data_IF_774457691464
#
_entry.id   IF_774457691464
#
_cell.length_a   1.000
_cell.length_b   1.000
_cell.length_c   1.000
_cell.angle_alpha   90.00
_cell.angle_beta   90.00
_cell.angle_gamma   90.00
#
_symmetry.space_group_name_H-M   'P 1'
#
loop_
_entity.id
_entity.type
_entity.pdbx_description
1 polymer ?
#
# COMPACT_ATOMS: atom_id res chain seq x y z
N UNK A 1 14.26 9.62 6.34
CA UNK A 1 13.50 8.68 6.55
C UNK A 1 13.28 9.50 7.64
N UNK A 2 11.35 9.24 8.40
CA UNK A 2 11.23 9.85 8.98
C UNK A 2 11.57 9.68 10.43
N UNK A 3 11.79 10.00 11.05
CA UNK A 3 12.22 9.70 12.53
C UNK A 3 11.92 9.64 13.77
N UNK A 4 11.01 8.57 14.29
CA UNK A 4 10.49 7.96 15.61
C UNK A 4 9.45 7.31 15.46
N UNK A 5 8.83 6.65 14.58
CA UNK A 5 7.90 5.56 14.53
C UNK A 5 8.31 4.55 15.54
N UNK A 6 7.96 3.68 16.94
CA UNK A 6 8.48 2.43 16.58
C UNK A 6 7.58 1.45 16.06
N UNK A 7 8.82 0.24 15.60
CA UNK A 7 8.20 -0.80 14.75
C UNK A 7 6.99 -1.26 15.55
N UNK A 8 5.70 -1.57 15.02
CA UNK A 8 4.52 -2.48 15.15
C UNK A 8 4.75 -3.51 15.00
N UNK A 9 4.80 -4.84 16.47
CA UNK A 9 5.14 -5.77 16.30
C UNK A 9 4.09 -6.41 15.66
N UNK A 10 3.65 -7.04 14.84
CA UNK A 10 2.83 -7.93 13.98
C UNK A 10 2.36 -9.43 14.86
N UNK A 11 3.67 -10.05 14.96
CA UNK A 11 3.71 -11.21 15.65
C UNK A 11 5.18 -11.91 15.58
N UNK A 12 5.07 -12.83 16.92
CA UNK A 12 6.81 -13.16 17.41
C UNK A 12 6.22 -14.89 17.35
N UNK A 13 7.64 -15.64 17.02
CA UNK A 13 7.42 -16.78 17.10
C UNK A 13 8.58 -17.06 18.51
N UNK A 14 8.14 -17.92 19.37
CA UNK A 14 9.36 -18.25 20.87
C UNK A 14 9.19 -19.93 20.72
N UNK A 15 10.70 -20.18 20.69
CA UNK A 15 11.12 -21.94 20.97
C UNK A 15 10.51 -21.80 22.94
N UNK A 16 10.29 -22.72 23.00
CA UNK A 16 9.41 -23.36 24.36
C UNK A 16 9.94 -24.52 24.41
N UNK A 17 9.90 -25.37 25.87
CA UNK A 17 10.72 -26.36 25.77
C UNK A 17 9.92 -27.64 25.37
N UNK A 18 8.95 -27.43 24.79
CA UNK A 18 7.99 -28.44 24.07
C UNK A 18 7.34 -27.99 22.75
N UNK A 19 8.58 -27.20 22.24
CA UNK A 19 8.43 -26.80 20.36
C UNK A 19 8.47 -25.26 20.13
N UNK A 20 7.55 -24.84 19.10
CA UNK A 20 7.53 -23.54 18.37
C UNK A 20 5.85 -22.75 18.51
N UNK A 21 5.85 -21.74 19.65
CA UNK A 21 4.91 -21.41 19.58
C UNK A 21 4.80 -20.08 18.91
N UNK A 22 3.81 -19.92 18.04
CA UNK A 22 3.32 -18.52 17.62
C UNK A 22 2.86 -17.59 18.06
N UNK A 23 2.49 -17.06 18.78
CA UNK A 23 1.88 -15.24 19.04
C UNK A 23 1.40 -14.26 18.42
N UNK A 24 0.45 -13.97 18.30
CA UNK A 24 0.09 -12.65 16.90
C UNK A 24 -0.53 -12.09 18.02
N UNK A 25 -0.11 -10.39 17.31
CA UNK A 25 -0.83 -9.63 18.23
C UNK A 25 -1.55 -8.17 17.00
N UNK A 26 -1.74 -8.87 16.31
CA UNK A 26 -2.77 -8.16 14.99
C UNK A 26 -4.15 -9.39 15.02
N UNK A 27 -5.35 -8.59 14.58
CA UNK A 27 -6.54 -9.38 14.19
C UNK A 27 -6.51 -9.89 12.69
N UNK A 28 -5.33 -9.42 12.08
CA UNK A 28 -5.32 -9.58 10.61
C UNK A 28 -4.00 -10.56 10.17
N UNK A 29 -2.83 -9.99 10.88
CA UNK A 29 -1.65 -10.62 10.70
C UNK A 29 -1.40 -11.85 11.24
N UNK A 30 -1.11 -13.23 10.62
CA UNK A 30 -0.70 -14.58 11.16
C UNK A 30 0.57 -14.97 11.21
N UNK A 31 1.14 -15.47 12.31
CA UNK A 31 2.80 -15.75 11.91
C UNK A 31 2.81 -17.41 12.08
N UNK A 32 3.42 -17.74 11.22
CA UNK A 32 3.52 -19.06 10.95
C UNK A 32 5.56 -19.21 10.81
N UNK A 33 5.58 -20.42 11.89
CA UNK A 33 7.12 -20.23 11.80
C UNK A 33 7.86 -22.34 11.85
N UNK A 34 8.50 -22.17 11.61
CA UNK A 34 8.99 -23.73 11.47
C UNK A 34 10.48 -24.06 11.91
N UNK A 35 10.50 -25.62 12.80
CA UNK A 35 12.13 -25.98 13.41
C UNK A 35 12.97 -25.65 12.38
N UNK A 36 12.95 -25.16 11.05
CA UNK A 36 14.05 -24.94 10.49
C UNK A 36 14.27 -23.14 9.97
N UNK A 37 13.90 -22.73 11.16
CA UNK A 37 13.92 -21.30 10.69
C UNK A 37 13.30 -20.49 9.79
N UNK A 38 12.30 -21.03 9.24
CA UNK A 38 11.50 -20.05 8.70
C UNK A 38 10.44 -19.59 8.88
N UNK A 39 9.86 -18.37 8.94
CA UNK A 39 8.77 -17.47 9.42
C UNK A 39 8.14 -16.97 8.10
N UNK A 40 7.05 -17.19 8.46
CA UNK A 40 5.77 -16.87 7.39
C UNK A 40 5.09 -16.00 8.03
N UNK A 41 5.14 -14.88 7.25
CA UNK A 41 3.50 -13.54 7.92
C UNK A 41 2.31 -13.96 6.52
N UNK A 42 1.37 -14.19 7.04
CA UNK A 42 0.51 -14.25 6.54
C UNK A 42 -0.53 -12.68 6.81
N UNK A 43 -1.02 -11.73 5.87
CA UNK A 43 -2.22 -11.11 6.16
C UNK A 43 -3.30 -11.04 5.08
N UNK A 44 -4.13 -10.85 6.45
CA UNK A 44 -5.64 -10.51 5.88
C UNK A 44 -6.12 -9.55 5.53
N UNK A 45 -7.25 -9.62 4.26
CA UNK A 45 -7.78 -8.13 4.22
C UNK A 45 -6.64 -6.25 3.89
N UNK A 46 -5.99 -7.01 3.21
CA UNK A 46 -4.78 -5.94 2.85
C UNK A 46 -5.03 -4.18 2.33
N UNK A 47 -4.87 -3.60 2.80
CA UNK A 47 -5.07 -2.01 2.04
C UNK A 47 -4.37 -1.16 1.69
N UNK A 48 -3.96 -0.23 0.55
CA UNK A 48 -3.49 0.14 -0.30
C UNK A 48 -2.46 0.67 1.80
N UNK A 49 -3.22 0.94 2.14
CA UNK A 49 -2.34 1.69 3.69
C UNK A 49 -1.57 0.95 4.68
N UNK A 50 -1.46 -0.10 4.50
CA UNK A 50 -0.97 -1.51 4.95
C UNK A 50 0.91 -1.61 4.18
N UNK A 51 0.77 -0.77 2.84
CA UNK A 51 1.99 -0.31 2.15
C UNK A 51 3.44 0.37 3.30
N UNK A 52 4.28 -0.72 2.54
CA UNK A 52 5.49 -0.11 3.82
C UNK A 52 6.17 -0.67 3.92
N UNK A 53 7.49 -0.74 5.28
CA UNK A 53 8.57 -1.24 5.00
C UNK A 53 7.93 -2.39 6.37
N UNK A 54 8.29 -3.62 6.11
CA UNK A 54 7.84 -4.94 6.98
C UNK A 54 9.78 -5.39 7.52
N UNK A 55 9.84 -5.16 8.55
CA UNK A 55 10.96 -6.23 9.51
C UNK A 55 11.01 -7.09 9.83
N UNK A 56 11.47 -8.23 9.53
CA UNK A 56 11.32 -9.64 10.28
C UNK A 56 12.75 -9.47 10.65
N UNK A 57 13.20 -9.97 12.29
CA UNK A 57 13.77 -10.43 12.94
C UNK A 57 14.19 -11.50 13.47
N UNK A 58 15.18 -12.41 13.69
CA UNK A 58 15.23 -13.65 13.91
C UNK A 58 16.50 -13.29 15.09
N UNK A 59 16.24 -14.26 16.35
CA UNK A 59 17.36 -13.80 17.37
C UNK A 59 17.38 -15.47 17.37
N UNK A 60 19.60 -15.73 17.21
CA UNK A 60 19.70 -17.01 17.69
C UNK A 60 20.77 -17.05 18.42
N UNK A 61 21.15 -17.98 18.90
CA UNK A 61 22.70 -18.32 19.74
C UNK A 61 23.75 -17.73 19.16
N UNK A 62 23.99 -17.75 17.52
CA UNK A 62 24.77 -17.86 16.86
C UNK A 62 24.68 -15.69 16.20
N UNK A 63 23.80 -15.13 17.04
CA UNK A 63 23.20 -13.50 16.76
C UNK A 63 21.89 -13.16 16.25
N UNK A 64 21.99 -11.60 16.06
CA UNK A 64 20.73 -11.28 15.43
C UNK A 64 20.80 -11.21 13.73
N UNK A 65 19.67 -11.68 13.11
CA UNK A 65 19.53 -11.32 11.69
C UNK A 65 18.52 -10.49 11.92
N UNK A 66 18.55 -9.81 10.55
CA UNK A 66 17.48 -8.32 10.41
C UNK A 66 17.65 -8.85 8.89
N UNK A 67 16.24 -8.89 8.56
CA UNK A 67 15.64 -8.21 6.71
C UNK A 67 14.51 -8.02 6.84
N UNK A 68 14.44 -6.68 5.64
CA UNK A 68 13.75 -5.62 5.70
C UNK A 68 12.93 -5.90 4.33
N UNK A 69 11.80 -5.91 4.18
CA UNK A 69 11.06 -6.05 2.77
C UNK A 69 10.16 -5.17 2.89
N UNK A 70 10.02 -4.46 1.43
CA UNK A 70 8.72 -3.53 0.87
C UNK A 70 7.59 -3.98 0.54
N UNK A 71 5.89 -3.96 1.44
CA UNK A 71 5.30 -4.33 0.41
C UNK A 71 4.40 -3.01 0.00
N UNK A 72 4.46 -3.10 -1.33
CA UNK A 72 3.70 -2.45 -2.26
C UNK A 72 2.08 -3.11 -2.35
N UNK A 73 1.08 -2.53 -1.72
CA UNK A 73 -0.39 -2.52 -2.51
C UNK A 73 -1.07 -1.86 -3.36
N UNK A 74 -1.46 -1.96 -4.30
CA UNK A 74 -2.33 -1.35 -5.15
C UNK A 74 -3.35 -1.00 -4.95
N UNK A 75 -3.82 -0.26 -5.02
CA UNK A 75 -5.47 0.17 -5.00
C UNK A 75 -6.09 -1.16 -5.94
N UNK A 76 -7.63 -1.61 -5.29
CA UNK A 76 -7.98 -2.32 -5.69
C UNK A 76 -8.52 -1.46 -7.15
N UNK A 77 -8.47 -2.01 -8.38
CA UNK A 77 -8.90 -1.48 -10.08
C UNK A 77 -9.82 0.06 -9.78
N UNK A 78 -9.31 0.82 -9.47
CA UNK A 78 -10.72 1.95 -9.87
C UNK A 78 -9.30 2.78 -10.64
N UNK A 79 -10.46 3.47 -11.13
CA UNK A 79 -10.01 4.67 -12.28
C UNK A 79 -8.99 5.49 -11.47
N UNK A 80 -7.98 5.72 -12.22
CA UNK A 80 -6.85 6.88 -11.63
C UNK A 80 -7.26 8.13 -11.44
N UNK A 81 -7.66 8.75 -10.09
CA UNK A 81 -7.97 9.97 -10.00
C UNK A 81 -7.59 11.09 -10.69
N UNK A 82 -6.10 10.52 -10.86
CA UNK A 82 -5.47 11.62 -12.02
C UNK A 82 -6.09 11.76 -13.37
N UNK A 83 -6.16 10.37 -13.68
CA UNK A 83 -6.42 10.05 -14.98
C UNK A 83 -7.67 10.82 -15.57
N UNK A 84 -8.59 10.38 -14.37
CA UNK A 84 -10.69 10.77 -14.26
C UNK A 84 -10.00 12.47 -14.82
N UNK A 85 -9.44 13.09 -13.46
CA UNK A 85 -9.47 14.55 -13.66
C UNK A 85 -8.75 15.13 -15.11
N UNK A 86 -7.69 14.32 -15.84
CA UNK A 86 -7.04 14.75 -17.03
C UNK A 86 -7.97 14.71 -18.01
N UNK A 87 -9.03 13.84 -17.60
CA UNK A 87 -10.36 13.32 -19.07
C UNK A 87 -11.48 14.47 -18.56
N UNK A 88 -11.57 14.99 -17.52
CA UNK A 88 -12.45 16.30 -17.15
C UNK A 88 -11.89 17.74 -18.00
N UNK A 89 -10.87 17.98 -17.22
CA UNK A 89 -9.97 19.03 -17.79
C UNK A 89 -9.99 19.16 -19.47
N UNK A 90 -9.63 17.89 -20.45
CA UNK A 90 -9.95 18.07 -21.89
C UNK A 90 -11.32 17.93 -22.20
N UNK A 91 -11.87 17.44 -21.93
CA UNK A 91 -13.43 17.79 -21.96
C UNK A 91 -14.41 19.20 -22.16
N UNK A 92 -14.00 20.02 -20.43
CA UNK A 92 -14.34 21.24 -20.26
C UNK A 92 -13.55 22.21 -21.31
N UNK A 93 -12.40 21.93 -21.45
CA UNK A 93 -11.74 22.60 -22.85
C UNK A 93 -11.94 22.75 -23.85
N UNK A 94 -12.31 21.69 -24.49
CA UNK A 94 -12.81 21.04 -25.84
C UNK A 94 -13.99 22.02 -26.19
N UNK A 95 -15.38 21.55 -24.88
CA UNK A 95 -16.54 22.00 -25.13
C UNK A 95 -16.45 23.38 -24.92
N UNK A 96 -15.56 24.31 -23.82
CA UNK A 96 -15.66 25.48 -23.85
C UNK A 96 -15.01 26.46 -25.22
N UNK A 97 -14.24 25.82 -25.94
CA UNK A 97 -13.42 26.03 -27.27
C UNK A 97 -14.09 26.06 -28.30
N UNK A 98 -15.46 25.37 -28.23
CA UNK A 98 -16.44 24.96 -29.35
C UNK A 98 -17.69 26.18 -29.05
N UNK A 99 -17.89 26.28 -27.95
CA UNK A 99 -19.01 27.21 -27.36
C UNK A 99 -18.46 28.30 -27.60
N UNK A 100 -17.15 28.97 -27.57
CA UNK A 100 -16.87 30.23 -27.83
C UNK A 100 -15.92 30.37 -29.01
N UNK A 101 -15.96 29.62 -30.13
CA UNK A 101 -16.21 29.82 -31.84
C UNK A 101 -17.32 29.61 -32.16
N UNK A 102 -18.40 29.12 -31.58
CA UNK A 102 -19.54 28.99 -32.37
C UNK A 102 -20.28 30.97 -31.50
N UNK A 103 -20.01 30.92 -30.38
CA UNK A 103 -20.39 32.59 -30.08
C UNK A 103 -19.97 33.63 -31.00
N UNK A 104 -18.55 33.27 -31.53
CA UNK A 104 -17.30 34.46 -32.41
C UNK A 104 -18.23 34.35 -33.69
N UNK A 105 -18.89 33.11 -33.94
CA UNK A 105 -19.42 33.23 -35.55
C UNK A 105 -20.51 33.73 -35.57
N UNK A 106 -21.34 33.63 -34.32
CA UNK A 106 -23.29 34.28 -34.38
C UNK A 106 -22.61 35.69 -34.62
N UNK A 107 -22.00 36.10 -33.20
CA UNK A 107 -21.72 37.60 -33.09
C UNK A 107 -20.90 38.77 -34.81
N UNK A 108 -20.08 37.83 -35.33
CA UNK A 108 -19.90 38.10 -37.02
C UNK A 108 -20.96 38.15 -38.19
N UNK A 109 -22.07 36.85 -38.23
CA UNK A 109 -22.90 36.66 -38.79
C UNK A 109 -24.41 37.83 -38.44
N UNK A 110 -24.19 38.05 -37.22
CA UNK A 110 -25.13 38.95 -37.02
C UNK A 110 -24.76 40.71 -37.23
N UNK A 111 -23.79 40.82 -37.38
CA UNK A 111 -23.31 42.36 -37.73
C UNK A 111 -23.03 42.67 -39.47
#
# INVERSE_FOLDING_TARGET
MPHGHPWDIIGVCKEVENGLVSEDYSDRGRVSCTDTLDVSLHLTGVVPEDSGFYRCTFSTDAGVQTTTVVLTVNPPGGFSLSVYMMYIYIGAGAAGFILLTAIIILAVRHR
#
